data_IF_144291710369
#
_entry.id   IF_144291710369
#
_cell.length_a   1.000
_cell.length_b   1.000
_cell.length_c   1.000
_cell.angle_alpha   90.00
_cell.angle_beta   90.00
_cell.angle_gamma   90.00
#
_symmetry.space_group_name_H-M   'P 1'
#
loop_
_entity.id
_entity.type
_entity.pdbx_description
1 polymer ?
#
# COMPACT_ATOMS: atom_id res chain seq x y z
N UNK A 1 -8.76 52.23 -55.94
CA UNK A 1 -10.16 53.25 -55.50
C UNK A 1 -10.91 52.69 -54.16
N UNK A 2 -10.62 53.64 -53.39
CA UNK A 2 -11.80 54.03 -52.62
C UNK A 2 -12.53 53.43 -52.00
N UNK A 3 -12.62 53.48 -50.69
CA UNK A 3 -12.74 54.71 -49.51
C UNK A 3 -13.03 54.31 -47.87
N UNK A 4 -12.06 54.47 -47.23
CA UNK A 4 -12.14 55.40 -45.98
C UNK A 4 -13.81 55.45 -45.38
N UNK A 5 -14.16 55.26 -43.73
CA UNK A 5 -15.50 55.09 -43.50
C UNK A 5 -15.12 55.31 -41.95
N UNK A 6 -14.51 56.66 -40.74
CA UNK A 6 -14.28 56.47 -39.83
C UNK A 6 -15.63 56.47 -38.79
N UNK A 7 -16.16 56.60 -37.85
CA UNK A 7 -16.62 56.96 -36.77
C UNK A 7 -16.85 56.50 -36.07
N UNK A 8 -15.83 57.25 -34.48
CA UNK A 8 -16.08 58.29 -33.98
C UNK A 8 -17.25 58.10 -32.41
N UNK A 9 -16.81 57.83 -31.53
CA UNK A 9 -17.82 57.42 -30.24
C UNK A 9 -16.83 57.71 -28.91
N UNK A 10 -17.54 59.02 -28.05
CA UNK A 10 -16.82 59.33 -27.02
C UNK A 10 -16.14 58.84 -26.12
N UNK A 11 -15.71 59.28 -25.77
CA UNK A 11 -14.94 59.47 -23.90
C UNK A 11 -16.16 59.93 -22.63
N UNK A 12 -16.80 59.37 -21.95
CA UNK A 12 -17.48 60.02 -20.42
C UNK A 12 -16.75 60.04 -19.20
N UNK A 13 -16.21 61.01 -19.15
CA UNK A 13 -15.44 61.02 -18.07
C UNK A 13 -16.57 61.28 -16.57
N UNK A 14 -16.97 60.24 -16.09
CA UNK A 14 -17.54 60.97 -14.29
C UNK A 14 -16.83 61.09 -13.15
N UNK A 15 -16.73 62.31 -12.67
CA UNK A 15 -16.51 63.19 -11.98
C UNK A 15 -16.29 62.43 -10.44
N UNK A 16 -15.51 62.21 -9.73
CA UNK A 16 -15.24 61.82 -8.30
C UNK A 16 -15.40 62.71 -7.15
N UNK A 17 -16.14 61.96 -6.62
CA UNK A 17 -17.04 63.35 -5.53
C UNK A 17 -16.30 62.75 -4.07
N UNK A 18 -15.34 63.45 -3.63
CA UNK A 18 -14.48 63.52 -2.41
C UNK A 18 -15.70 63.46 -1.40
N UNK A 19 -15.63 62.90 -0.74
CA UNK A 19 -15.97 63.02 0.86
C UNK A 19 -15.49 62.47 2.09
N UNK A 20 -14.71 63.16 2.84
CA UNK A 20 -14.09 63.08 3.90
C UNK A 20 -15.04 62.28 5.36
N UNK A 21 -14.89 61.70 5.78
CA UNK A 21 -14.87 61.57 7.33
C UNK A 21 -14.28 60.31 7.57
N UNK A 22 -13.39 60.54 8.91
CA UNK A 22 -13.10 60.60 9.85
C UNK A 22 -12.38 58.96 10.10
N UNK A 23 -11.57 58.78 10.89
CA UNK A 23 -11.12 57.95 11.15
C UNK A 23 -11.35 57.66 13.01
N UNK A 24 -11.62 56.08 13.08
CA UNK A 24 -11.78 56.27 14.29
C UNK A 24 -10.60 55.06 14.59
N UNK A 25 -9.55 55.53 16.25
CA UNK A 25 -8.06 55.03 16.32
C UNK A 25 -7.75 53.35 16.37
N UNK A 26 -6.61 53.19 16.55
CA UNK A 26 -5.94 51.43 17.20
C UNK A 26 -6.37 51.67 18.09
N UNK A 27 -7.33 50.41 17.98
CA UNK A 27 -6.37 48.94 18.67
C UNK A 27 -6.67 47.66 18.51
N UNK A 28 -5.75 47.02 18.47
CA UNK A 28 -6.18 45.40 18.90
C UNK A 28 -5.65 44.72 18.04
N UNK A 29 -4.35 44.11 17.80
CA UNK A 29 -3.70 43.02 17.52
C UNK A 29 -4.64 41.86 17.62
N UNK A 30 -5.30 41.69 16.13
CA UNK A 30 -5.58 40.28 15.89
C UNK A 30 -4.71 39.36 15.59
N UNK A 31 -3.78 38.71 16.54
CA UNK A 31 -3.10 37.78 16.08
C UNK A 31 -3.74 36.89 15.29
N UNK A 32 -3.12 37.04 13.97
CA UNK A 32 -3.46 35.58 12.93
C UNK A 32 -3.51 34.26 13.73
N UNK A 33 -4.37 33.72 14.53
CA UNK A 33 -3.97 31.85 14.36
C UNK A 33 -3.84 31.72 12.99
N UNK A 34 -2.70 31.18 12.58
CA UNK A 34 -2.08 30.27 11.85
C UNK A 34 -3.34 28.91 12.18
N UNK A 35 -4.39 28.71 11.87
CA UNK A 35 -5.03 27.24 12.05
C UNK A 35 -4.28 26.32 11.20
N UNK A 36 -2.95 25.63 11.87
CA UNK A 36 -2.42 24.58 11.62
C UNK A 36 -3.32 23.99 10.88
N UNK A 37 -3.38 23.44 10.02
CA UNK A 37 -4.27 22.79 9.29
C UNK A 37 -4.35 21.60 9.95
N UNK A 38 -5.42 21.28 10.12
CA UNK A 38 -6.65 20.08 11.11
C UNK A 38 -5.29 18.60 10.81
N UNK A 39 -5.22 18.59 11.86
CA UNK A 39 -4.80 17.09 11.79
C UNK A 39 -6.43 16.66 11.88
N UNK A 40 -6.45 15.99 10.94
CA UNK A 40 -7.20 14.67 10.30
C UNK A 40 -7.46 13.29 10.92
N UNK A 41 -8.28 13.59 12.38
CA UNK A 41 -8.19 12.52 13.27
C UNK A 41 -8.30 11.54 12.23
N UNK A 42 -7.31 10.74 12.57
CA UNK A 42 -7.55 9.46 11.61
C UNK A 42 -8.56 8.57 12.75
N UNK A 43 -9.64 8.14 11.84
CA UNK A 43 -10.40 7.06 12.54
C UNK A 43 -9.69 6.24 13.52
N UNK A 44 -9.05 5.98 14.62
CA UNK A 44 -8.23 5.29 15.05
C UNK A 44 -9.45 3.83 15.43
N UNK A 45 -10.59 3.63 15.18
CA UNK A 45 -11.25 2.72 15.36
C UNK A 45 -11.48 1.75 14.31
N UNK A 46 -10.62 2.00 12.63
CA UNK A 46 -10.42 0.92 12.18
C UNK A 46 -8.84 -0.26 12.41
N UNK A 47 -8.15 0.91 12.98
CA UNK A 47 -6.51 0.01 13.30
C UNK A 47 -6.95 -1.02 14.67
N UNK A 48 -7.80 -0.98 15.55
CA UNK A 48 -8.04 -1.56 16.94
C UNK A 48 -8.34 -3.29 16.47
N UNK A 49 -9.55 -2.93 15.24
CA UNK A 49 -9.89 -4.02 15.04
C UNK A 49 -9.62 -5.29 14.28
N UNK A 50 -8.23 -5.01 13.97
CA UNK A 50 -7.16 -5.75 12.83
C UNK A 50 -6.16 -5.45 12.53
N UNK A 51 -5.22 -5.96 14.09
CA UNK A 51 -3.61 -5.78 13.95
C UNK A 51 -3.15 -6.27 13.04
N UNK A 52 -2.60 -5.69 12.24
CA UNK A 52 -1.99 -6.28 10.76
C UNK A 52 -1.30 -7.45 10.88
N UNK A 53 -1.80 -8.59 10.26
CA UNK A 53 -1.06 -9.49 10.74
C UNK A 53 0.23 -9.65 10.37
N UNK A 54 1.04 -10.23 11.64
CA UNK A 54 2.75 -10.32 11.71
C UNK A 54 3.09 -11.43 10.74
N UNK A 55 2.41 -12.16 9.87
CA UNK A 55 2.46 -13.70 9.15
C UNK A 55 1.52 -13.80 8.07
N UNK A 56 2.04 -13.79 7.16
CA UNK A 56 1.51 -14.43 5.85
C UNK A 56 1.32 -15.13 5.39
N UNK A 57 1.12 -16.28 5.03
CA UNK A 57 0.80 -17.43 4.08
C UNK A 57 0.84 -16.95 2.74
N UNK A 58 1.51 -17.23 1.84
CA UNK A 58 0.96 -17.28 0.23
C UNK A 58 0.74 -18.64 -0.14
N UNK A 59 -0.47 -18.70 -1.09
CA UNK A 59 -0.76 -20.10 -1.57
C UNK A 59 0.13 -20.23 -2.87
N UNK A 60 0.06 -21.86 -3.01
CA UNK A 60 0.84 -22.29 -4.06
C UNK A 60 0.27 -23.59 -4.42
N UNK A 61 -0.99 -23.94 -4.69
CA UNK A 61 -2.00 -25.05 -5.26
C UNK A 61 -0.80 -26.20 -5.67
N UNK A 62 0.82 -25.80 -6.56
CA UNK A 62 1.41 -26.82 -6.53
C UNK A 62 2.54 -27.85 -5.23
N UNK A 63 2.40 -27.05 -4.22
CA UNK A 63 2.92 -27.53 -2.93
C UNK A 63 2.02 -27.62 -1.44
N UNK A 64 0.67 -26.73 -2.08
CA UNK A 64 -0.55 -26.85 -0.91
C UNK A 64 -1.69 -27.18 -1.28
N UNK A 65 -1.88 -28.43 -1.18
CA UNK A 65 -2.88 -29.73 -2.02
C UNK A 65 -4.14 -28.97 -1.26
N UNK A 66 -4.01 -28.86 0.13
CA UNK A 66 -5.27 -28.37 1.28
C UNK A 66 -4.82 -26.66 1.91
N UNK A 67 -4.87 -25.85 0.81
CA UNK A 67 -4.85 -24.62 1.95
C UNK A 67 -5.41 -24.06 3.02
N UNK A 68 -6.33 -24.66 2.77
CA UNK A 68 -7.58 -24.62 3.80
C UNK A 68 -7.04 -25.20 5.26
N UNK A 69 -6.93 -26.30 5.26
CA UNK A 69 -6.43 -26.88 6.25
C UNK A 69 -4.92 -26.52 6.94
N UNK A 70 -4.13 -26.42 5.62
CA UNK A 70 -3.04 -25.61 6.53
C UNK A 70 -3.37 -24.10 7.08
N UNK A 71 -3.96 -23.11 6.64
CA UNK A 71 -4.80 -22.08 7.19
C UNK A 71 -5.42 -22.01 8.66
N UNK A 72 -6.16 -23.19 8.40
CA UNK A 72 -7.21 -23.55 9.85
C UNK A 72 -6.30 -23.65 11.28
N UNK A 73 -4.92 -24.65 10.43
CA UNK A 73 -3.93 -24.76 11.35
C UNK A 73 -3.23 -23.56 12.06
N UNK A 74 -3.18 -22.36 11.18
CA UNK A 74 -2.32 -21.16 12.04
C UNK A 74 -3.24 -20.66 12.70
N UNK A 75 -2.31 -19.61 13.94
CA UNK A 75 -3.25 -18.68 14.67
C UNK A 75 -4.13 -17.55 13.86
N UNK A 76 -5.16 -17.07 14.04
CA UNK A 76 -6.40 -16.02 13.32
C UNK A 76 -5.60 -14.84 12.45
N UNK A 77 -4.91 -14.53 13.61
CA UNK A 77 -3.72 -13.80 13.09
C UNK A 77 -3.00 -13.71 11.58
N UNK A 78 -2.63 -15.25 11.63
CA UNK A 78 -2.20 -15.54 10.28
C UNK A 78 -2.71 -14.69 8.91
N UNK A 79 -2.43 -13.90 8.05
CA UNK A 79 -3.24 -13.49 6.73
C UNK A 79 -3.20 -14.86 5.80
N UNK A 80 -3.81 -14.50 4.45
CA UNK A 80 -3.04 -15.14 3.11
C UNK A 80 -3.56 -14.29 2.14
N UNK A 81 -2.76 -14.85 1.41
CA UNK A 81 -2.01 -14.14 0.08
C UNK A 81 -2.18 -15.22 -1.21
N UNK A 82 -3.55 -14.71 -2.00
CA UNK A 82 -3.84 -15.68 -3.46
C UNK A 82 -2.50 -15.32 -4.40
N UNK A 83 -1.48 -16.48 -4.08
CA UNK A 83 -0.66 -15.94 -5.39
C UNK A 83 -0.52 -17.04 -6.60
N UNK A 84 -1.34 -18.14 -6.09
CA UNK A 84 -1.75 -19.29 -7.68
C UNK A 84 -2.13 -18.09 -8.92
N UNK A 85 -1.64 -17.96 -9.76
CA UNK A 85 -1.46 -17.33 -10.92
C UNK A 85 -2.06 -17.90 -12.26
N UNK A 86 -2.16 -19.06 -12.35
CA UNK A 86 -2.32 -19.90 -13.54
C UNK A 86 -3.03 -21.42 -13.05
N UNK A 87 -4.02 -20.84 -12.15
CA UNK A 87 -4.74 -21.70 -11.56
C UNK A 87 -6.31 -21.54 -12.35
N UNK A 88 -6.89 -22.78 -12.62
CA UNK A 88 -7.74 -22.38 -13.70
C UNK A 88 -8.93 -22.47 -13.20
N UNK A 89 -9.33 -22.41 -12.22
CA UNK A 89 -10.44 -22.38 -11.31
C UNK A 89 -9.96 -21.00 -10.31
N UNK A 90 -9.31 -20.41 -10.82
CA UNK A 90 -8.58 -18.88 -9.98
C UNK A 90 -9.71 -18.03 -9.36
N UNK A 91 -10.65 -17.61 -9.64
CA UNK A 91 -11.94 -17.16 -9.63
C UNK A 91 -12.47 -18.16 -8.38
N UNK A 92 -12.82 -18.86 -8.47
CA UNK A 92 -13.63 -19.67 -7.60
C UNK A 92 -13.02 -20.19 -6.72
N UNK A 93 -11.54 -20.05 -6.35
CA UNK A 93 -10.59 -20.15 -5.68
C UNK A 93 -10.42 -19.46 -4.56
N UNK A 94 -10.40 -17.52 -5.52
CA UNK A 94 -10.72 -16.22 -4.34
C UNK A 94 -11.64 -16.29 -3.59
N UNK A 95 -12.85 -16.54 -4.56
CA UNK A 95 -14.40 -16.62 -3.32
C UNK A 95 -14.03 -17.70 -2.24
N UNK A 96 -13.47 -18.83 -2.45
CA UNK A 96 -14.09 -19.56 -1.49
C UNK A 96 -12.58 -19.07 0.00
N UNK A 97 -11.57 -18.35 -0.76
CA UNK A 97 -10.61 -17.96 0.28
C UNK A 97 -11.03 -16.66 1.00
N UNK A 98 -11.45 -16.02 -0.09
CA UNK A 98 -12.48 -14.94 0.41
C UNK A 98 -13.22 -15.13 1.52
N UNK A 99 -14.38 -16.14 1.54
CA UNK A 99 -15.34 -16.44 2.53
C UNK A 99 -14.61 -17.00 3.76
N UNK A 100 -13.43 -17.73 3.28
CA UNK A 100 -13.07 -18.48 4.82
C UNK A 100 -12.50 -17.73 5.68
N UNK A 101 -11.74 -16.54 4.76
CA UNK A 101 -10.87 -15.92 5.56
C UNK A 101 -11.64 -14.55 6.57
N UNK A 102 -13.03 -14.27 5.75
CA UNK A 102 -13.79 -13.40 5.92
C UNK A 102 -14.49 -13.91 7.21
N UNK A 103 -15.12 -15.59 7.57
CA UNK A 103 -15.45 -15.78 8.38
C UNK A 103 -14.37 -16.24 9.75
N UNK A 104 -13.18 -16.53 9.59
CA UNK A 104 -12.34 -16.48 10.50
C UNK A 104 -11.76 -15.48 10.69
N UNK A 105 -12.15 -14.30 10.41
CA UNK A 105 -11.59 -12.80 10.78
C UNK A 105 -9.63 -12.27 10.88
N UNK A 106 -9.78 -13.11 9.19
CA UNK A 106 -8.56 -13.07 8.34
C UNK A 106 -8.18 -12.02 7.66
N UNK A 107 -7.06 -11.64 7.39
CA UNK A 107 -6.79 -10.81 6.37
C UNK A 107 -6.77 -11.50 4.90
N UNK A 108 -7.30 -10.81 4.17
CA UNK A 108 -6.77 -11.71 2.52
C UNK A 108 -6.47 -10.60 1.55
N UNK A 109 -5.66 -11.24 0.77
CA UNK A 109 -5.41 -10.33 -0.59
C UNK A 109 -5.17 -10.96 -1.56
N UNK A 110 -5.75 -10.89 -3.00
CA UNK A 110 -5.41 -11.41 -4.09
C UNK A 110 -4.19 -10.67 -4.92
N UNK A 111 -3.40 -11.94 -5.22
CA UNK A 111 -2.25 -11.25 -6.08
C UNK A 111 -2.11 -11.03 -7.50
N UNK A 112 -1.39 -9.87 -8.51
CA UNK A 112 -2.21 -9.97 -9.79
C UNK A 112 -3.31 -9.57 -10.25
N UNK A 113 -4.36 -9.78 -10.01
CA UNK A 113 -5.51 -8.80 -10.02
C UNK A 113 -6.52 -8.07 -9.21
N UNK A 114 -6.18 -6.68 -10.26
CA UNK A 114 -6.65 -5.76 -8.48
C UNK A 114 -8.18 -6.09 -9.06
N UNK A 115 -8.66 -6.13 -10.14
CA UNK A 115 -10.69 -6.11 -10.35
C UNK A 115 -10.80 -7.19 -9.65
N UNK A 116 -10.45 -8.71 -9.29
CA UNK A 116 -10.73 -9.42 -8.10
C UNK A 116 -10.98 -9.37 -7.07
N UNK A 117 -9.71 -8.67 -6.22
CA UNK A 117 -9.45 -8.22 -5.01
C UNK A 117 -10.36 -7.31 -4.46
N UNK A 118 -10.96 -6.15 -5.19
CA UNK A 118 -12.04 -5.35 -5.54
C UNK A 118 -13.24 -5.80 -5.29
N UNK A 119 -13.69 -6.53 -6.03
CA UNK A 119 -14.69 -7.66 -6.40
C UNK A 119 -15.25 -8.25 -4.91
N UNK A 120 -13.98 -8.87 -4.44
CA UNK A 120 -14.88 -9.58 -3.08
C UNK A 120 -14.40 -9.23 -1.95
N UNK A 121 -13.93 -8.11 -1.82
CA UNK A 121 -13.47 -6.74 -1.00
C UNK A 121 -12.39 -7.43 0.06
N UNK A 122 -11.57 -8.29 -0.83
CA UNK A 122 -9.89 -8.43 -0.51
C UNK A 122 -8.76 -7.22 -0.51
N UNK A 123 -7.42 -7.20 -0.04
CA UNK A 123 -6.73 -6.71 -0.32
C UNK A 123 -5.83 -7.27 -1.33
N UNK A 124 -5.45 -5.38 -2.69
CA UNK A 124 -4.76 -6.31 -3.43
C UNK A 124 -3.03 -6.64 -3.18
N UNK A 125 -2.58 -7.49 -3.62
CA UNK A 125 -0.82 -7.72 -3.68
C UNK A 125 -0.50 -7.23 -5.08
N UNK A 126 0.69 -6.55 -4.99
CA UNK A 126 0.56 -5.82 -6.58
C UNK A 126 2.24 -7.05 -6.80
N UNK A 127 2.39 -7.70 -7.91
CA UNK A 127 3.78 -8.35 -8.03
C UNK A 127 4.58 -7.48 -8.95
N UNK A 128 5.62 -7.80 -8.37
CA UNK A 128 6.92 -6.04 -8.97
C UNK A 128 6.78 -6.17 -10.66
N UNK A 129 6.38 -6.90 -11.51
CA UNK A 129 6.48 -6.83 -12.59
C UNK A 129 5.17 -5.60 -13.15
N UNK A 130 4.04 -5.72 -12.06
CA UNK A 130 2.98 -4.94 -12.57
C UNK A 130 3.36 -2.99 -11.67
N UNK A 131 4.65 -3.12 -11.10
CA UNK A 131 5.02 -2.24 -9.89
C UNK A 131 4.54 -0.58 -10.71
N UNK A 132 5.20 -1.06 -11.97
CA UNK A 132 5.96 0.43 -12.70
C UNK A 132 4.55 0.71 -13.45
N UNK A 133 3.49 0.10 -13.81
CA UNK A 133 1.76 0.30 -14.28
C UNK A 133 0.99 0.83 -13.47
N UNK A 134 1.58 0.52 -11.76
CA UNK A 134 0.84 0.95 -10.84
C UNK A 134 1.23 2.61 -11.18
N UNK A 135 2.57 2.71 -11.00
CA UNK A 135 2.92 4.35 -10.68
C UNK A 135 2.10 5.01 -11.69
N UNK A 136 2.16 4.26 -12.94
CA UNK A 136 1.90 5.50 -14.10
C UNK A 136 0.45 5.73 -14.31
N UNK A 137 -0.37 4.86 -13.51
CA UNK A 137 -1.85 5.15 -13.39
C UNK A 137 -2.09 5.71 -12.18
N UNK A 138 -1.09 6.77 -12.21
CA UNK A 138 -1.38 7.71 -10.68
C UNK A 138 -1.90 7.60 -9.16
N UNK A 139 -0.99 6.37 -8.72
CA UNK A 139 -1.12 5.43 -7.86
C UNK A 139 -2.84 5.27 -7.33
N UNK A 140 -2.83 3.92 -6.93
CA UNK A 140 -3.85 3.43 -6.56
C UNK A 140 -4.06 2.32 -5.39
N UNK A 141 -2.69 2.51 -4.50
CA UNK A 141 -2.49 1.66 -3.69
C UNK A 141 -3.87 1.93 -2.52
N UNK A 142 -4.31 1.34 -1.60
CA UNK A 142 -4.74 0.84 -0.19
C UNK A 142 -3.97 1.00 1.28
N UNK A 143 -4.14 1.37 1.81
CA UNK A 143 -3.64 1.18 3.22
C UNK A 143 -3.39 -0.13 3.77
N UNK A 144 -4.22 -1.18 2.78
CA UNK A 144 -3.98 -2.46 3.04
C UNK A 144 -3.75 -3.43 1.98
N UNK A 145 -3.69 -2.39 1.00
CA UNK A 145 -3.13 -2.93 -0.35
C UNK A 145 -0.92 -3.16 0.16
N UNK A 146 -0.20 -4.37 -1.22
CA UNK A 146 0.81 -4.32 -0.60
C UNK A 146 1.65 -4.70 -2.07
N UNK A 147 3.10 -4.50 -2.12
CA UNK A 147 3.17 -4.25 -3.64
C UNK A 147 4.50 -5.34 -3.10
N UNK A 148 5.30 -6.52 -3.95
CA UNK A 148 6.30 -7.54 -3.74
C UNK A 148 7.75 -6.27 -4.33
N UNK A 149 8.72 -6.25 -3.69
CA UNK A 149 9.86 -5.40 -3.59
C UNK A 149 11.29 -6.34 -3.77
N UNK A 150 12.27 -5.83 -4.74
CA UNK A 150 13.50 -6.98 -4.28
C UNK A 150 14.41 -5.91 -4.34
N UNK A 151 14.19 -4.43 -4.67
CA UNK A 151 15.19 -3.57 -4.96
C UNK A 151 14.80 -2.03 -4.37
N UNK A 152 15.78 -1.20 -3.99
CA UNK A 152 15.56 0.47 -4.00
C UNK A 152 14.25 0.98 -5.01
N UNK A 153 14.63 0.86 -6.02
CA UNK A 153 13.63 1.67 -7.46
C UNK A 153 12.23 1.42 -6.96
N UNK A 154 12.11 -0.35 -6.75
CA UNK A 154 10.73 -0.61 -6.47
C UNK A 154 10.43 -0.77 -4.85
N UNK A 155 10.86 -0.52 -3.90
CA UNK A 155 10.24 0.62 -2.88
C UNK A 155 9.92 1.71 -2.74
N UNK A 156 10.91 2.58 -3.69
CA UNK A 156 10.16 4.03 -4.00
C UNK A 156 8.79 3.71 -4.86
N UNK A 157 8.68 3.20 -6.18
CA UNK A 157 7.88 2.99 -7.05
C UNK A 157 6.43 2.30 -6.01
N UNK A 158 7.00 1.15 -4.56
CA UNK A 158 5.62 1.30 -4.33
C UNK A 158 5.00 2.51 -3.02
N UNK A 159 5.89 2.81 -2.75
CA UNK A 159 5.52 4.60 -1.66
C UNK A 159 4.64 5.55 -2.93
N UNK A 160 4.85 5.73 -4.20
CA UNK A 160 4.94 6.71 -5.00
C UNK A 160 2.96 6.04 -5.23
N UNK A 161 3.41 4.56 -5.49
CA UNK A 161 1.74 4.21 -5.68
C UNK A 161 1.01 4.26 -4.71
N UNK A 162 1.13 4.58 -3.75
CA UNK A 162 0.37 4.68 -2.37
C UNK A 162 0.14 3.25 -1.64
N UNK A 163 0.71 1.95 -1.69
CA UNK A 163 0.37 0.88 -1.03
C UNK A 163 1.35 0.99 0.43
N UNK A 164 0.17 0.91 1.30
CA UNK A 164 0.59 0.65 2.57
C UNK A 164 1.36 -0.31 3.40
N UNK A 165 1.70 -1.92 2.61
CA UNK A 165 3.22 -2.77 3.08
C UNK A 165 3.41 -2.84 1.84
N UNK A 166 5.11 -3.78 2.09
CA UNK A 166 5.67 -4.14 1.13
C UNK A 166 6.07 -5.55 1.54
N UNK A 167 6.78 -6.49 1.00
CA UNK A 167 7.00 -7.64 0.78
C UNK A 167 7.97 -7.94 0.01
N UNK A 168 9.35 -7.74 1.04
CA UNK A 168 11.12 -7.32 0.71
C UNK A 168 11.05 -9.40 0.16
N UNK A 169 11.54 -9.39 -1.02
CA UNK A 169 12.17 -11.15 -1.34
C UNK A 169 13.52 -10.80 -2.20
N UNK A 170 13.90 -11.91 -2.27
CA UNK A 170 14.30 -12.60 -1.54
C UNK A 170 14.81 -13.20 -0.69
N UNK A 171 14.78 -12.89 1.07
CA UNK A 171 15.58 -12.52 2.09
C UNK A 171 16.90 -13.67 2.30
N UNK A 172 16.39 -14.75 2.32
CA UNK A 172 16.70 -16.26 2.00
C UNK A 172 16.57 -16.95 1.10
N UNK A 173 17.42 -18.03 0.65
CA UNK A 173 17.33 -18.89 0.21
C UNK A 173 16.16 -19.33 -0.03
N UNK A 174 15.11 -20.05 -1.61
CA UNK A 174 13.97 -19.81 -1.33
C UNK A 174 14.08 -21.68 -2.33
N UNK A 175 13.00 -22.77 -2.05
CA UNK A 175 12.99 -23.71 -2.85
C UNK A 175 11.70 -23.30 -4.48
N UNK A 176 10.81 -21.67 -4.12
CA UNK A 176 10.40 -21.48 -4.67
C UNK A 176 10.80 -21.10 -6.33
N UNK A 177 11.66 -20.32 -5.94
CA UNK A 177 12.73 -19.33 -7.11
C UNK A 177 14.33 -19.86 -6.86
N UNK A 178 14.56 -21.37 -7.26
CA UNK A 178 15.69 -21.84 -7.18
C UNK A 178 16.88 -20.81 -7.84
N UNK A 179 16.70 -20.42 -9.17
CA UNK A 179 17.28 -19.55 -10.08
C UNK A 179 17.80 -18.01 -9.85
N UNK A 180 16.88 -17.88 -8.53
CA UNK A 180 16.92 -16.59 -7.79
C UNK A 180 17.97 -16.36 -6.28
N UNK A 181 18.98 -15.36 -6.56
CA UNK A 181 19.63 -15.42 -5.50
C UNK A 181 18.96 -14.67 -4.37
N UNK A 182 19.34 -15.29 -2.84
CA UNK A 182 18.95 -14.42 -2.09
C UNK A 182 19.36 -13.19 -1.62
N UNK A 183 18.89 -12.08 -1.47
CA UNK A 183 19.19 -10.62 -1.05
C UNK A 183 20.09 -11.41 -0.02
N UNK A 184 21.33 -10.68 -0.07
CA UNK A 184 22.16 -11.21 1.45
C UNK A 184 21.46 -9.79 2.33
N UNK A 185 21.72 -10.46 3.17
CA UNK A 185 21.46 -9.79 4.48
C UNK A 185 21.62 -8.20 4.42
N UNK A 186 22.68 -8.41 4.13
CA UNK A 186 23.39 -6.57 3.75
C UNK A 186 22.35 -5.81 3.02
N UNK A 187 21.80 -6.73 2.31
CA UNK A 187 20.78 -5.95 0.98
C UNK A 187 19.48 -5.77 1.57
N UNK A 188 18.75 -6.57 2.30
CA UNK A 188 17.81 -6.86 2.35
C UNK A 188 17.17 -5.96 4.07
N UNK A 189 18.05 -6.13 4.70
CA UNK A 189 17.81 -5.33 6.05
C UNK A 189 17.59 -3.21 5.43
N UNK A 190 18.91 -3.21 5.03
CA UNK A 190 18.46 -1.47 4.36
C UNK A 190 16.96 -1.18 3.68
N UNK A 191 16.83 -2.04 2.52
CA UNK A 191 15.38 -2.36 2.10
C UNK A 191 14.16 -2.17 3.13
N UNK A 192 14.09 -3.25 4.59
CA UNK A 192 13.26 -3.33 5.38
C UNK A 192 13.52 -2.06 6.41
N UNK A 193 14.60 -1.41 6.20
CA UNK A 193 14.31 0.08 7.17
C UNK A 193 14.11 0.91 6.28
N UNK A 194 14.35 1.39 5.33
CA UNK A 194 14.29 2.08 4.01
C UNK A 194 11.99 2.21 4.59
N UNK A 195 11.91 0.83 3.76
CA UNK A 195 10.37 0.86 3.94
C UNK A 195 9.45 1.25 5.46
N UNK A 196 10.24 0.71 6.87
CA UNK A 196 9.42 1.34 7.40
C UNK A 196 9.83 3.11 8.11
N UNK A 197 11.10 3.26 7.69
CA UNK A 197 10.97 4.77 7.58
C UNK A 197 10.66 5.65 6.70
N UNK A 198 9.70 4.96 5.65
CA UNK A 198 8.64 5.50 4.65
C UNK A 198 7.67 5.33 5.21
N UNK A 199 7.26 5.05 6.11
CA UNK A 199 5.77 5.01 6.82
C UNK A 199 5.10 3.55 6.49
N UNK A 200 5.88 2.40 5.67
CA UNK A 200 5.04 1.47 5.07
C UNK A 200 5.36 0.12 6.04
N UNK A 201 4.37 -0.63 6.86
CA UNK A 201 5.20 -2.03 7.00
C UNK A 201 5.81 -3.21 5.66
N UNK A 202 6.64 -3.26 6.62
CA UNK A 202 7.39 -4.43 5.82
C UNK A 202 7.77 -5.37 6.40
N UNK A 203 7.44 -6.56 5.39
CA UNK A 203 7.23 -7.99 5.59
C UNK A 203 8.77 -9.01 4.96
N UNK A 204 9.35 -9.71 5.46
CA UNK A 204 10.52 -10.13 4.99
C UNK A 204 9.86 -11.59 4.46
N UNK A 205 10.10 -11.77 2.75
CA UNK A 205 9.69 -13.16 2.02
C UNK A 205 11.27 -13.76 1.63
N UNK A 206 10.74 -14.77 1.31
CA UNK A 206 11.46 -15.99 0.50
C UNK A 206 12.69 -16.56 1.54
N UNK A 207 12.54 -17.71 1.62
CA UNK A 207 12.85 -18.54 2.75
C UNK A 207 12.60 -18.44 3.87
N UNK A 208 11.53 -17.82 4.26
CA UNK A 208 11.36 -17.22 5.58
C UNK A 208 10.48 -18.59 6.36
N UNK A 209 10.48 -18.50 7.66
CA UNK A 209 9.70 -19.65 8.65
C UNK A 209 10.19 -18.89 9.78
N UNK A 210 9.92 -19.51 11.10
CA UNK A 210 10.07 -18.94 12.62
C UNK A 210 11.42 -19.14 13.22
N UNK A 211 12.30 -19.97 12.17
CA UNK A 211 13.76 -19.76 12.88
C UNK A 211 13.95 -18.85 12.40
N UNK A 212 14.04 -18.46 11.13
CA UNK A 212 14.70 -17.31 10.09
C UNK A 212 14.15 -15.97 10.49
N UNK A 213 12.92 -16.29 10.72
CA UNK A 213 12.33 -14.63 11.66
C UNK A 213 13.17 -14.55 13.34
N UNK A 214 13.49 -15.25 13.90
CA UNK A 214 13.92 -15.12 15.24
C UNK A 214 15.48 -14.77 15.01
N UNK A 215 16.29 -14.78 13.67
CA UNK A 215 17.31 -15.18 13.52
C UNK A 215 17.55 -13.69 12.96
N UNK A 216 16.46 -13.03 12.10
CA UNK A 216 16.32 -11.92 11.81
C UNK A 216 15.79 -10.50 12.53
N UNK A 217 15.97 -11.03 13.84
CA UNK A 217 16.04 -9.96 15.24
C UNK A 217 13.71 -9.94 15.14
N UNK A 218 13.58 -10.94 15.12
CA UNK A 218 12.12 -11.09 15.33
C UNK A 218 11.17 -9.59 15.63
N UNK A 219 11.34 -9.04 14.56
CA UNK A 219 10.34 -7.46 14.32
C UNK A 219 11.59 -6.30 14.81
N UNK A 220 12.91 -6.76 14.94
CA UNK A 220 13.73 -5.41 14.69
C UNK A 220 13.87 -4.74 13.67
N UNK A 221 13.72 -5.72 12.50
CA UNK A 221 13.85 -5.23 11.11
C UNK A 221 12.57 -4.84 9.97
N UNK A 222 11.70 -5.78 10.22
CA UNK A 222 10.24 -5.90 9.76
C UNK A 222 9.38 -6.01 10.33
N UNK A 223 7.72 -6.02 10.12
CA UNK A 223 6.79 -5.78 10.73
C UNK A 223 6.38 -7.16 10.86
N UNK A 224 6.85 -8.00 10.23
CA UNK A 224 6.18 -9.60 10.04
C UNK A 224 6.91 -10.09 9.14
N UNK A 225 6.81 -11.59 8.90
CA UNK A 225 7.12 -12.37 7.40
C UNK A 225 5.93 -12.77 6.55
N UNK A 226 6.67 -13.31 5.55
CA UNK A 226 5.57 -14.00 4.54
C UNK A 226 6.19 -15.18 4.19
N UNK A 227 5.49 -16.53 3.81
CA UNK A 227 6.16 -17.77 3.60
C UNK A 227 5.20 -18.47 3.20
N UNK A 228 5.89 -19.44 1.84
CA UNK A 228 5.14 -20.52 1.26
C UNK A 228 5.04 -22.08 2.15
N UNK A 229 6.26 -22.28 2.14
CA UNK A 229 6.37 -23.52 2.75
C UNK A 229 6.68 -23.67 3.89
N UNK A 230 6.58 -22.35 4.95
CA UNK A 230 6.48 -22.41 5.75
C UNK A 230 4.94 -23.50 6.85
N UNK A 231 4.31 -23.32 5.55
CA UNK A 231 2.90 -23.70 6.09
C UNK A 231 2.60 -25.42 5.40
N UNK A 232 4.10 -25.95 4.52
CA UNK A 232 3.67 -27.10 4.18
C UNK A 232 3.36 -28.08 4.67
N UNK A 233 2.44 -29.51 4.95
CA UNK A 233 1.74 -30.26 5.79
C UNK A 233 2.42 -31.74 5.47
#
# INVERSE_FOLDING_TARGET
MARLGETGGKVGVRQISTHNSVLPERNETAKLKIVTQGQIDRPERLDSVLQAPKVFMLSDSRRQSDWRRSLARQPRHVGLVLRDYDHDARHQLAANMAAFCRQEGRAFAIAGDRRLAISLGAAFHCPSFMLHRAVLRGGAGRACDSAAVHNMAELLAAQQAGFGRVFIAPVFATKSHQDTRPLSLWRALPLLRAARQSGLRAYALGGMNETQWRRLGAGAWADGYAAIGAFET
#
